data_IF_113083414655
#
_entry.id   IF_113083414655
#
_cell.length_a   1.000
_cell.length_b   1.000
_cell.length_c   1.000
_cell.angle_alpha   90.00
_cell.angle_beta   90.00
_cell.angle_gamma   90.00
#
_symmetry.space_group_name_H-M   'P 1'
#
loop_
_entity.id
_entity.type
_entity.pdbx_description
1 polymer ?
#
# COMPACT_ATOMS: atom_id res chain seq x y z
N UNK A 1 52.35 70.00 -9.77
CA UNK A 1 53.49 69.57 -9.24
C UNK A 1 54.05 69.73 -8.29
N UNK A 2 53.96 69.09 -7.52
CA UNK A 2 55.02 69.02 -6.59
C UNK A 2 55.47 67.50 -5.90
N UNK A 3 56.95 67.21 -5.87
CA UNK A 3 57.54 66.02 -6.34
C UNK A 3 57.34 65.07 -4.91
N UNK A 4 57.75 63.81 -5.01
CA UNK A 4 57.54 62.53 -3.89
C UNK A 4 58.45 62.68 -3.24
N UNK A 5 58.59 62.19 -2.01
CA UNK A 5 59.18 60.97 -1.22
C UNK A 5 58.15 59.64 -0.39
N UNK A 6 58.67 58.77 -1.74
CA UNK A 6 59.69 57.55 -1.01
C UNK A 6 59.40 56.79 0.05
N UNK A 7 58.68 55.62 -0.30
CA UNK A 7 58.48 54.10 0.50
C UNK A 7 60.18 54.16 1.17
N UNK A 8 59.66 52.94 2.07
CA UNK A 8 60.06 52.03 2.00
C UNK A 8 59.58 50.57 2.56
N UNK A 9 59.55 49.10 2.06
CA UNK A 9 58.98 48.13 2.44
C UNK A 9 59.17 48.04 4.00
N UNK A 10 58.13 46.70 3.97
CA UNK A 10 58.26 45.76 5.18
C UNK A 10 57.30 44.91 4.79
N UNK A 11 57.15 43.91 4.94
CA UNK A 11 57.76 42.87 4.82
C UNK A 11 57.08 41.53 4.66
N UNK A 12 56.73 40.30 3.72
CA UNK A 12 56.36 38.98 3.85
C UNK A 12 57.10 37.93 4.53
N UNK A 13 55.91 37.51 5.46
CA UNK A 13 55.88 35.95 6.02
C UNK A 13 54.68 35.67 5.53
N UNK A 14 53.96 34.97 4.12
CA UNK A 14 54.60 33.49 4.25
C UNK A 14 53.87 33.11 4.94
N UNK A 15 52.82 32.84 5.03
CA UNK A 15 52.06 30.75 5.39
C UNK A 15 50.82 30.82 4.68
N UNK A 16 50.85 29.66 3.68
CA UNK A 16 49.70 29.25 3.25
C UNK A 16 49.16 28.54 3.91
N UNK A 17 48.08 28.55 3.66
CA UNK A 17 46.79 27.39 3.76
C UNK A 17 45.39 27.43 2.74
N UNK A 18 45.54 26.53 1.10
CA UNK A 18 44.32 26.92 1.04
C UNK A 18 44.43 25.28 0.71
N UNK A 19 43.74 24.16 0.42
CA UNK A 19 41.82 24.04 0.97
C UNK A 19 42.40 22.64 1.79
N UNK A 20 41.05 23.25 2.94
CA UNK A 20 40.49 21.47 3.97
C UNK A 20 39.48 21.25 3.24
N UNK A 21 39.67 20.86 2.52
CA UNK A 21 38.40 19.64 1.63
C UNK A 21 37.61 19.32 3.08
N UNK A 22 36.90 19.42 3.47
CA UNK A 22 35.42 19.00 4.54
C UNK A 22 35.20 17.57 3.59
N UNK A 23 35.43 16.59 4.17
CA UNK A 23 35.59 15.67 3.93
C UNK A 23 34.02 15.13 3.57
N UNK A 24 33.52 13.98 2.43
CA UNK A 24 32.51 13.68 1.82
C UNK A 24 31.92 12.95 3.04
N UNK A 25 30.25 13.35 2.90
CA UNK A 25 29.10 13.15 3.59
C UNK A 25 28.81 11.88 3.43
N UNK A 26 29.21 10.85 4.02
CA UNK A 26 29.55 9.64 4.65
C UNK A 26 28.03 9.39 5.17
N UNK A 27 27.42 8.48 4.47
CA UNK A 27 25.68 8.02 3.65
C UNK A 27 25.60 7.73 5.58
N UNK A 28 24.93 8.41 6.39
CA UNK A 28 23.98 7.91 7.54
C UNK A 28 22.95 7.34 6.94
N UNK A 29 22.83 5.92 6.21
CA UNK A 29 22.56 4.82 6.02
C UNK A 29 20.92 5.24 7.12
N UNK A 30 19.96 5.99 6.64
CA UNK A 30 18.91 5.88 7.82
C UNK A 30 18.34 5.18 7.76
N UNK A 31 18.46 4.09 8.65
CA UNK A 31 17.86 2.78 9.34
C UNK A 31 16.84 3.33 10.12
N UNK A 32 15.61 4.01 9.02
CA UNK A 32 14.18 4.49 9.97
C UNK A 32 13.49 3.28 9.83
N UNK A 33 13.51 2.57 10.54
CA UNK A 33 12.40 1.30 10.80
C UNK A 33 10.69 1.82 10.44
N UNK A 34 10.45 2.78 11.19
CA UNK A 34 9.09 3.16 10.85
C UNK A 34 8.86 3.60 9.09
N UNK A 35 9.62 3.98 8.17
CA UNK A 35 9.72 4.29 6.73
C UNK A 35 9.50 3.09 6.15
N UNK A 36 10.41 1.90 6.65
CA UNK A 36 10.20 0.32 6.06
C UNK A 36 9.30 0.05 6.46
N UNK A 37 8.77 -0.02 7.62
CA UNK A 37 7.76 -0.83 7.93
C UNK A 37 5.97 -0.44 7.21
N UNK A 38 6.06 1.16 7.04
CA UNK A 38 5.13 1.83 6.57
C UNK A 38 4.76 1.27 5.17
N UNK A 39 6.03 1.36 4.28
CA UNK A 39 6.62 0.67 3.27
C UNK A 39 5.74 -0.48 2.53
N UNK A 40 6.34 -1.10 3.42
CA UNK A 40 5.96 -3.01 3.63
C UNK A 40 4.37 -2.85 3.84
N UNK A 41 4.07 -2.39 4.60
CA UNK A 41 2.58 -2.84 5.43
C UNK A 41 1.65 -2.04 3.37
N UNK A 42 2.20 -0.74 3.30
CA UNK A 42 1.45 -0.71 1.68
C UNK A 42 1.81 -1.17 0.69
N UNK A 43 2.84 -1.87 0.68
CA UNK A 43 3.15 -2.71 -0.44
C UNK A 43 2.15 -4.32 -0.17
N UNK A 44 1.80 -4.82 1.14
CA UNK A 44 0.90 -6.01 0.98
C UNK A 44 -0.32 -5.72 1.24
N UNK A 45 -1.02 -4.12 1.22
CA UNK A 45 -2.29 -3.87 1.09
C UNK A 45 -2.26 -4.11 -0.50
N UNK A 46 -1.51 -3.34 -1.13
CA UNK A 46 -1.76 -3.56 -2.51
C UNK A 46 -1.66 -5.00 -3.18
N UNK A 47 -0.95 -5.69 -2.65
CA UNK A 47 -0.98 -7.36 -3.10
C UNK A 47 -2.66 -8.21 -2.73
N UNK A 48 -2.76 -7.91 -1.75
CA UNK A 48 -4.14 -8.12 -1.06
C UNK A 48 -5.10 -7.85 -1.97
N UNK A 49 -5.06 -6.30 -2.37
CA UNK A 49 -6.15 -5.64 -3.54
C UNK A 49 -6.22 -6.18 -4.50
N UNK A 50 -4.90 -6.85 -5.38
CA UNK A 50 -4.76 -7.40 -6.63
C UNK A 50 -5.50 -8.90 -6.25
N UNK A 51 -5.16 -9.32 -5.68
CA UNK A 51 -5.34 -10.49 -5.30
C UNK A 51 -7.30 -10.81 -5.04
N UNK A 52 -7.71 -9.96 -4.35
CA UNK A 52 -9.17 -9.72 -4.11
C UNK A 52 -9.72 -9.32 -5.36
N UNK A 53 -9.28 -8.30 -5.77
CA UNK A 53 -9.79 -7.84 -7.64
C UNK A 53 -9.45 -8.80 -8.63
N UNK A 54 -8.78 -9.72 -8.65
CA UNK A 54 -8.51 -10.92 -9.57
C UNK A 54 -9.85 -12.17 -8.98
N UNK A 55 -9.48 -12.66 -7.81
CA UNK A 55 -10.83 -13.33 -7.24
C UNK A 55 -12.29 -12.67 -7.84
N UNK A 56 -12.30 -11.50 -7.29
CA UNK A 56 -13.99 -11.06 -7.72
C UNK A 56 -14.24 -11.08 -9.22
N UNK A 57 -12.88 -11.04 -10.23
CA UNK A 57 -13.11 -10.83 -11.30
C UNK A 57 -13.29 -12.43 -12.15
N UNK A 58 -12.91 -13.24 -11.57
CA UNK A 58 -12.50 -15.10 -11.67
C UNK A 58 -14.45 -15.34 -11.28
N UNK A 59 -14.63 -14.80 -10.04
CA UNK A 59 -15.99 -15.31 -9.59
C UNK A 59 -17.30 -14.84 -10.24
N UNK A 60 -17.05 -13.41 -10.98
CA UNK A 60 -18.21 -13.01 -11.86
C UNK A 60 -17.96 -14.04 -13.39
N UNK A 61 -17.14 -14.18 -14.03
CA UNK A 61 -17.00 -15.02 -15.18
C UNK A 61 -17.27 -16.26 -15.23
N UNK A 62 -17.13 -16.91 -14.30
CA UNK A 62 -17.68 -18.30 -14.52
C UNK A 62 -18.68 -18.71 -14.06
N UNK A 63 -19.38 -20.16 -15.06
CA UNK A 63 -20.73 -20.03 -14.88
C UNK A 63 -20.77 -20.80 -13.63
N UNK A 64 -20.62 -20.64 -12.06
CA UNK A 64 -21.11 -21.35 -11.35
C UNK A 64 -21.65 -20.45 -10.50
N UNK A 65 -22.53 -21.05 -9.72
CA UNK A 65 -23.35 -20.28 -8.11
C UNK A 65 -21.98 -20.29 -7.08
N UNK A 66 -21.73 -19.01 -6.64
CA UNK A 66 -20.24 -18.45 -5.68
C UNK A 66 -20.92 -18.04 -4.58
N UNK A 67 -20.79 -18.14 -3.12
CA UNK A 67 -20.90 -17.49 -2.18
C UNK A 67 -20.04 -17.51 -0.69
N UNK A 68 -19.51 -17.06 -0.24
CA UNK A 68 -18.64 -17.44 0.82
C UNK A 68 -19.54 -16.77 2.32
N UNK A 69 -19.09 -17.23 3.40
CA UNK A 69 -19.57 -16.86 4.66
C UNK A 69 -18.00 -16.59 5.49
N UNK A 70 -18.19 -15.89 6.71
CA UNK A 70 -17.66 -15.72 7.44
C UNK A 70 -17.39 -17.02 8.36
N UNK A 71 -16.50 -17.01 9.27
CA UNK A 71 -16.41 -18.18 10.42
C UNK A 71 -17.55 -18.08 11.31
N UNK A 72 -18.61 -17.30 11.55
CA UNK A 72 -19.56 -17.71 12.13
C UNK A 72 -20.37 -17.74 10.95
N UNK A 73 -20.77 -18.12 9.74
CA UNK A 73 -21.69 -18.86 9.30
C UNK A 73 -22.70 -17.49 8.29
N UNK A 74 -22.28 -16.36 8.50
CA UNK A 74 -22.83 -15.09 8.02
C UNK A 74 -22.51 -15.06 6.60
N UNK A 75 -23.08 -14.97 5.31
CA UNK A 75 -22.83 -14.58 4.17
C UNK A 75 -22.15 -13.11 3.81
N UNK A 76 -20.81 -13.11 3.43
CA UNK A 76 -19.93 -11.85 3.28
C UNK A 76 -20.02 -11.76 1.94
N UNK A 77 -19.90 -12.88 0.72
CA UNK A 77 -20.20 -12.27 -0.22
C UNK A 77 -20.57 -13.68 -1.54
N UNK A 78 -21.29 -13.16 -2.48
CA UNK A 78 -22.03 -13.63 -3.01
C UNK A 78 -21.78 -13.22 -4.65
N UNK A 79 -21.69 -13.94 -5.91
CA UNK A 79 -21.24 -13.55 -7.08
C UNK A 79 -22.57 -13.14 -7.96
N UNK A 80 -22.60 -12.15 -9.51
CA UNK A 80 -24.03 -11.84 -9.65
C UNK A 80 -24.42 -13.10 -10.44
N UNK A 81 -23.88 -14.12 -10.80
CA UNK A 81 -24.54 -15.53 -11.25
C UNK A 81 -25.55 -16.17 -10.45
N UNK A 82 -25.27 -16.21 -9.02
CA UNK A 82 -25.83 -16.72 -7.75
C UNK A 82 -27.48 -15.92 -7.73
N UNK A 83 -26.94 -14.41 -7.87
CA UNK A 83 -28.44 -13.48 -7.70
C UNK A 83 -29.36 -13.71 -8.95
N UNK A 84 -28.47 -13.86 -9.92
CA UNK A 84 -29.79 -14.02 -11.24
C UNK A 84 -30.16 -15.47 -11.00
N UNK A 85 -29.58 -16.33 -10.81
CA UNK A 85 -30.18 -17.51 -10.66
C UNK A 85 -30.99 -17.80 -9.75
N UNK A 86 -31.24 -17.23 -8.18
CA UNK A 86 -32.07 -17.35 -7.07
C UNK A 86 -33.31 -16.12 -7.21
N UNK A 87 -32.73 -15.26 -8.41
CA UNK A 87 -33.37 -14.02 -8.30
C UNK A 87 -33.97 -13.14 -7.11
N UNK A 88 -32.77 -13.36 -6.06
CA UNK A 88 -32.63 -12.94 -5.36
C UNK A 88 -31.62 -11.37 -4.98
N UNK A 89 -31.88 -10.48 -4.08
CA UNK A 89 -30.92 -9.20 -3.92
C UNK A 89 -29.69 -9.37 -3.22
N UNK A 90 -28.37 -9.03 -3.68
CA UNK A 90 -27.29 -9.27 -2.50
C UNK A 90 -28.02 -9.03 -0.95
N UNK A 91 -28.58 -7.82 -0.68
CA UNK A 91 -29.04 -7.49 0.70
C UNK A 91 -29.63 -8.65 1.43
N UNK A 92 -30.79 -9.13 0.52
CA UNK A 92 -31.52 -10.30 1.05
C UNK A 92 -30.64 -11.64 1.39
N UNK A 93 -29.18 -11.86 0.51
CA UNK A 93 -28.68 -12.90 0.56
C UNK A 93 -27.34 -12.64 1.58
N UNK A 94 -27.22 -11.45 2.20
CA UNK A 94 -26.06 -11.08 3.09
C UNK A 94 -26.52 -11.30 4.56
N UNK A 95 -27.74 -10.16 4.69
CA UNK A 95 -28.86 -10.10 5.82
C UNK A 95 -29.31 -11.65 6.33
N UNK A 96 -29.98 -12.64 5.16
CA UNK A 96 -30.85 -13.59 6.03
C UNK A 96 -29.95 -15.00 5.63
N UNK A 97 -28.83 -15.18 5.02
CA UNK A 97 -27.88 -15.95 3.96
C UNK A 97 -28.27 -16.52 3.25
N UNK A 98 -27.89 -17.75 2.56
CA UNK A 98 -28.36 -18.29 1.65
C UNK A 98 -29.22 -19.44 2.19
N UNK A 99 -29.70 -19.43 3.05
CA UNK A 99 -30.79 -20.50 3.69
C UNK A 99 -32.28 -19.83 2.39
N UNK A 100 -32.33 -19.10 2.31
CA UNK A 100 -33.60 -18.05 1.97
C UNK A 100 -33.66 -18.54 0.30
N UNK A 101 -32.37 -19.55 -0.57
CA UNK A 101 -32.64 -19.69 -1.78
C UNK A 101 -32.38 -21.00 -1.92
N UNK A 102 -33.02 -21.71 -0.67
CA UNK A 102 -33.43 -23.16 -0.38
C UNK A 102 -34.81 -23.36 -0.29
N UNK A 103 -35.18 -24.28 -0.89
CA UNK A 103 -36.64 -25.00 -1.03
C UNK A 103 -36.99 -24.51 1.17
N UNK A 104 -38.13 -24.44 1.19
CA UNK A 104 -38.58 -24.79 2.66
C UNK A 104 -38.43 -25.86 3.13
N UNK A 105 -38.42 -26.75 2.93
CA UNK A 105 -38.60 -28.41 3.30
C UNK A 105 -36.93 -28.52 3.90
N UNK A 106 -35.99 -27.62 3.39
CA UNK A 106 -34.28 -28.05 3.28
C UNK A 106 -34.03 -27.10 4.33
N UNK A 107 -34.91 -26.03 5.13
CA UNK A 107 -34.04 -25.28 5.50
C UNK A 107 -33.77 -25.71 6.82
N UNK A 108 -34.42 -26.58 7.46
CA UNK A 108 -33.89 -27.18 8.65
C UNK A 108 -33.13 -27.54 8.92
N UNK A 109 -32.40 -28.48 7.87
CA UNK A 109 -31.28 -29.40 7.67
C UNK A 109 -29.95 -28.64 7.73
N UNK A 110 -29.55 -27.19 7.68
CA UNK A 110 -28.80 -26.59 7.59
C UNK A 110 -28.56 -25.45 8.95
#
# INVERSE_FOLDING_TARGET
MKIRKASPRASMKHQDAAPSAGKPRTARAVKNKPALMAAEQLRLLDELRESEARFHLMAEVVPVLIYTTTPAGETDYVNQRLLHYTGLTAEQLLSQGLAQALHPADRQAV
#
